data_IF_875174705449
#
_entry.id   IF_875174705449
#
_cell.length_a   1.000
_cell.length_b   1.000
_cell.length_c   1.000
_cell.angle_alpha   90.00
_cell.angle_beta   90.00
_cell.angle_gamma   90.00
#
_symmetry.space_group_name_H-M   'P 1'
#
loop_
_entity.id
_entity.type
_entity.pdbx_description
1 polymer ?
#
# COMPACT_ATOMS: atom_id res chain seq x y z
N UNK A 1 -63.79 45.90 31.89
CA UNK A 1 -61.90 45.38 32.11
C UNK A 1 -61.74 44.68 31.93
N UNK A 2 -61.49 44.11 30.11
CA UNK A 2 -60.43 43.31 29.68
C UNK A 2 -58.78 43.79 29.08
N UNK A 3 -57.89 43.61 29.81
CA UNK A 3 -56.61 44.27 28.94
C UNK A 3 -56.45 43.20 28.19
N UNK A 4 -55.71 43.29 27.03
CA UNK A 4 -55.59 42.16 26.25
C UNK A 4 -54.22 41.89 26.60
N UNK A 5 -53.44 40.45 26.83
CA UNK A 5 -52.68 39.71 27.31
C UNK A 5 -52.35 39.68 26.44
N UNK A 6 -50.82 40.16 25.77
CA UNK A 6 -49.45 39.59 24.83
C UNK A 6 -49.33 38.76 24.71
N UNK A 7 -48.95 38.23 24.03
CA UNK A 7 -48.95 36.31 23.53
C UNK A 7 -47.39 36.45 24.30
N UNK A 8 -46.45 35.53 24.87
CA UNK A 8 -44.93 35.96 25.10
C UNK A 8 -43.90 36.00 23.90
N UNK A 9 -42.99 36.44 24.02
CA UNK A 9 -42.16 36.49 22.88
C UNK A 9 -41.43 34.90 22.33
N UNK A 10 -41.57 34.47 21.14
CA UNK A 10 -41.48 33.36 20.64
C UNK A 10 -39.59 33.75 20.67
N UNK A 11 -38.62 33.20 21.91
CA UNK A 11 -37.13 32.65 21.44
C UNK A 11 -36.80 32.53 19.70
N UNK A 12 -35.91 33.58 19.34
CA UNK A 12 -35.81 32.91 17.61
C UNK A 12 -34.84 31.48 18.04
N UNK A 13 -35.33 30.79 16.62
CA UNK A 13 -34.49 29.12 16.80
C UNK A 13 -32.87 29.71 16.22
N UNK A 14 -31.96 29.16 16.60
CA UNK A 14 -30.60 29.13 16.31
C UNK A 14 -30.53 28.30 15.15
N UNK A 15 -29.45 28.46 14.45
CA UNK A 15 -29.06 27.80 13.09
C UNK A 15 -28.91 26.27 13.66
N UNK A 16 -28.38 25.59 14.58
CA UNK A 16 -27.96 24.62 14.95
C UNK A 16 -29.49 23.91 15.31
N UNK A 17 -30.20 24.87 15.96
CA UNK A 17 -31.90 24.12 16.47
C UNK A 17 -32.92 24.10 14.79
N UNK A 18 -32.31 24.77 14.08
CA UNK A 18 -32.72 24.48 12.69
C UNK A 18 -32.53 23.54 11.69
N UNK A 19 -32.04 22.84 12.02
CA UNK A 19 -31.02 21.44 11.47
C UNK A 19 -32.10 20.16 11.87
N UNK A 20 -32.36 19.77 10.47
CA UNK A 20 -33.63 18.66 10.56
C UNK A 20 -32.78 17.25 10.65
N UNK A 21 -31.68 17.60 9.52
CA UNK A 21 -30.96 16.06 9.26
C UNK A 21 -29.60 16.70 8.38
N UNK A 22 -28.32 15.86 8.68
CA UNK A 22 -27.29 15.59 7.71
C UNK A 22 -27.16 14.79 6.63
N UNK A 23 -27.00 15.55 5.34
CA UNK A 23 -26.98 14.42 4.21
C UNK A 23 -25.65 14.34 3.63
N UNK A 24 -25.14 13.24 2.80
CA UNK A 24 -24.28 13.87 2.15
C UNK A 24 -24.00 14.65 0.84
N UNK A 25 -22.97 15.19 0.51
CA UNK A 25 -23.49 16.47 -0.44
C UNK A 25 -22.41 16.17 -1.61
N UNK A 26 -22.07 14.95 -2.20
CA UNK A 26 -21.40 14.37 -3.13
C UNK A 26 -20.30 13.73 -2.61
N UNK A 27 -19.79 13.46 -1.74
CA UNK A 27 -18.77 12.63 -1.34
C UNK A 27 -18.31 11.90 -2.32
N UNK A 28 -16.80 11.84 -3.49
CA UNK A 28 -17.02 10.69 -4.18
C UNK A 28 -16.19 9.64 -3.10
N UNK A 29 -15.75 8.48 -4.41
CA UNK A 29 -15.10 6.97 -3.18
C UNK A 29 -14.06 7.62 -2.90
N UNK A 30 -13.89 7.47 -0.97
CA UNK A 30 -12.35 7.88 -0.33
C UNK A 30 -12.34 6.27 -0.26
N UNK A 31 -10.68 6.46 -1.37
CA UNK A 31 -9.45 5.48 -1.33
C UNK A 31 -8.30 5.72 -1.04
N UNK A 32 -7.54 5.53 -0.50
CA UNK A 32 -5.97 5.38 -0.14
C UNK A 32 -5.03 4.53 -0.49
N UNK A 33 -3.80 4.82 -0.80
CA UNK A 33 -2.99 3.18 -0.59
C UNK A 33 -2.69 3.59 0.82
N UNK A 34 -2.12 2.65 1.86
CA UNK A 34 -1.55 2.88 2.92
C UNK A 34 -0.39 3.80 3.07
N UNK A 35 0.01 4.48 4.03
CA UNK A 35 0.37 5.55 4.10
C UNK A 35 0.11 7.13 2.94
N UNK A 36 -1.05 7.07 2.28
CA UNK A 36 -1.02 8.30 1.08
C UNK A 36 -2.02 8.70 1.89
N UNK A 37 -2.04 10.41 1.63
CA UNK A 37 -3.18 10.85 1.59
C UNK A 37 -4.52 10.48 1.02
N UNK A 38 -5.65 11.04 1.26
CA UNK A 38 -6.88 10.66 0.63
C UNK A 38 -7.03 11.30 -0.24
N UNK A 39 -7.18 11.76 -1.90
CA UNK A 39 -7.61 12.92 -2.70
C UNK A 39 -9.02 13.37 -2.26
N UNK A 40 -9.48 12.50 -2.09
CA UNK A 40 -11.31 13.08 -2.00
C UNK A 40 -11.67 13.55 -0.41
N UNK A 41 -12.35 14.29 -0.67
CA UNK A 41 -12.87 14.92 0.88
C UNK A 41 -14.59 14.67 1.25
N UNK A 42 -14.85 14.51 2.65
CA UNK A 42 -15.99 14.16 2.38
C UNK A 42 -16.65 15.42 2.73
N UNK A 43 -17.74 15.49 2.41
CA UNK A 43 -18.94 16.90 2.11
C UNK A 43 -20.30 16.45 2.52
N UNK A 44 -20.23 17.11 3.80
CA UNK A 44 -21.89 16.88 4.25
C UNK A 44 -22.76 18.34 4.28
N UNK A 45 -23.75 18.03 3.88
CA UNK A 45 -24.56 19.43 4.25
C UNK A 45 -25.65 18.95 5.18
N UNK A 46 -25.86 20.39 6.05
CA UNK A 46 -26.93 20.42 6.51
C UNK A 46 -28.29 21.00 6.02
N UNK A 47 -29.56 20.44 6.18
CA UNK A 47 -30.44 20.49 5.70
C UNK A 47 -31.84 21.00 6.86
N UNK A 48 -32.56 21.96 6.82
CA UNK A 48 -33.87 22.11 7.60
C UNK A 48 -34.86 21.34 6.92
N UNK A 49 -35.86 21.23 7.84
CA UNK A 49 -36.98 20.58 7.60
C UNK A 49 -37.70 20.86 5.76
N UNK A 50 -37.05 22.04 5.69
CA UNK A 50 -37.89 22.53 3.94
C UNK A 50 -36.48 22.39 2.80
N UNK A 51 -36.22 21.82 3.25
CA UNK A 51 -34.50 21.05 2.16
C UNK A 51 -33.81 22.28 2.12
N UNK A 52 -33.96 22.93 2.81
CA UNK A 52 -32.61 24.44 2.90
C UNK A 52 -31.77 24.43 3.37
N UNK A 53 -30.23 24.66 3.00
CA UNK A 53 -28.82 24.18 3.76
C UNK A 53 -28.87 25.09 4.63
N UNK A 54 -28.29 24.81 6.22
CA UNK A 54 -28.22 25.91 7.00
C UNK A 54 -26.77 25.99 7.51
N UNK A 55 -26.41 27.03 7.51
CA UNK A 55 -24.96 27.88 7.44
C UNK A 55 -24.50 27.84 8.84
N UNK A 56 -23.20 28.11 9.26
CA UNK A 56 -22.52 28.38 9.52
C UNK A 56 -23.09 27.79 11.48
N UNK A 57 -23.18 26.34 11.01
CA UNK A 57 -23.27 25.40 12.07
C UNK A 57 -22.56 24.12 12.02
N UNK A 58 -21.60 23.62 13.50
CA UNK A 58 -20.50 22.76 13.27
C UNK A 58 -20.77 21.53 12.83
N UNK A 59 -20.22 20.49 12.28
CA UNK A 59 -20.41 19.35 11.63
C UNK A 59 -19.03 18.53 12.50
N UNK A 60 -19.08 17.56 13.28
CA UNK A 60 -18.06 16.90 13.79
C UNK A 60 -17.63 15.48 13.21
N UNK A 61 -16.88 15.32 12.35
CA UNK A 61 -16.54 14.16 12.10
C UNK A 61 -16.04 12.98 12.80
N UNK A 62 -15.99 11.86 13.52
CA UNK A 62 -14.97 11.05 14.16
C UNK A 62 -14.92 9.35 12.76
N UNK A 63 -13.82 9.36 13.10
CA UNK A 63 -12.92 8.08 12.64
C UNK A 63 -13.83 7.19 13.12
N UNK A 64 -14.24 5.97 12.86
CA UNK A 64 -14.42 4.53 13.86
C UNK A 64 -14.22 3.49 12.68
N UNK A 65 -13.73 2.45 13.75
CA UNK A 65 -13.05 1.32 13.05
C UNK A 65 -11.82 1.04 13.43
N UNK A 66 -11.30 -0.45 13.39
CA UNK A 66 -10.23 -0.58 13.45
C UNK A 66 -9.07 -0.38 11.93
N UNK A 67 -8.24 1.20 12.01
CA UNK A 67 -7.75 1.73 11.27
C UNK A 67 -6.97 2.42 12.66
N UNK A 68 -5.73 2.82 11.84
CA UNK A 68 -4.73 4.07 11.86
C UNK A 68 -4.36 5.58 11.37
N UNK A 69 -5.75 5.44 10.35
CA UNK A 69 -6.25 6.22 9.61
C UNK A 69 -6.71 8.08 10.28
N UNK A 70 -6.00 9.15 9.92
CA UNK A 70 -6.27 10.19 10.63
C UNK A 70 -6.20 11.23 9.72
N UNK A 71 -7.23 12.49 10.27
CA UNK A 71 -7.34 13.08 10.13
C UNK A 71 -6.16 14.42 10.06
N UNK A 72 -5.91 15.36 9.15
CA UNK A 72 -4.85 16.15 9.24
C UNK A 72 -4.38 16.75 10.34
N UNK A 73 -3.81 16.79 11.46
CA UNK A 73 -2.94 16.96 12.61
C UNK A 73 -3.17 15.47 13.31
N UNK A 74 -3.14 14.53 13.31
CA UNK A 74 -3.05 13.02 13.49
C UNK A 74 -4.48 13.07 14.09
N UNK A 75 -5.65 13.23 14.27
CA UNK A 75 -6.78 13.33 15.24
C UNK A 75 -7.54 12.41 14.61
N UNK A 76 -8.24 11.75 15.47
CA UNK A 76 -9.84 10.97 14.68
C UNK A 76 -10.43 11.29 14.93
N UNK A 77 -10.86 13.01 15.17
CA UNK A 77 -12.28 13.50 15.26
C UNK A 77 -11.70 14.79 14.32
N UNK A 78 -12.42 15.55 13.64
CA UNK A 78 -12.07 16.63 13.44
C UNK A 78 -13.67 17.52 13.04
N UNK A 79 -13.83 19.00 12.97
CA UNK A 79 -15.20 19.80 13.17
C UNK A 79 -14.39 20.91 12.05
N UNK A 80 -15.56 21.07 10.81
CA UNK A 80 -15.78 21.84 10.29
C UNK A 80 -16.74 22.88 10.11
N UNK A 81 -16.99 24.15 10.18
CA UNK A 81 -18.26 24.75 9.98
C UNK A 81 -19.04 24.89 8.92
N UNK A 82 -20.49 24.95 8.09
CA UNK A 82 -20.74 24.92 6.79
C UNK A 82 -20.94 26.10 6.53
N UNK A 83 -20.68 26.31 5.44
CA UNK A 83 -20.47 27.23 4.78
C UNK A 83 -22.18 28.19 4.09
N UNK A 84 -22.30 29.03 3.35
CA UNK A 84 -23.75 29.93 2.74
C UNK A 84 -24.21 29.11 2.20
N UNK A 85 -24.23 27.36 1.77
CA UNK A 85 -24.95 26.77 0.98
C UNK A 85 -25.14 25.39 2.03
N UNK A 86 -24.94 25.57 3.43
CA UNK A 86 -24.74 24.76 3.95
C UNK A 86 -24.41 23.67 4.44
N UNK A 87 -23.06 23.66 3.36
CA UNK A 87 -22.17 22.58 2.98
C UNK A 87 -20.54 22.49 3.93
N UNK A 88 -20.49 21.70 4.80
CA UNK A 88 -19.58 21.80 5.61
C UNK A 88 -18.62 20.76 4.94
N UNK A 89 -16.85 20.70 4.66
CA UNK A 89 -15.91 19.74 3.84
C UNK A 89 -15.27 19.37 5.05
N UNK A 90 -15.11 18.36 5.51
CA UNK A 90 -13.98 17.74 6.35
C UNK A 90 -12.61 18.29 6.16
N UNK A 91 -11.33 18.20 7.05
CA UNK A 91 -10.43 18.35 7.02
C UNK A 91 -9.89 17.51 5.99
N UNK A 92 -8.61 17.29 5.69
CA UNK A 92 -7.96 15.92 5.29
C UNK A 92 -7.89 14.39 6.27
N UNK A 93 -8.47 13.67 4.90
CA UNK A 93 -7.85 12.47 5.36
C UNK A 93 -6.61 11.62 5.22
N UNK A 94 -6.08 11.36 5.99
CA UNK A 94 -4.19 10.78 5.76
C UNK A 94 -4.79 9.23 6.18
N UNK A 95 -4.54 8.21 4.96
CA UNK A 95 -4.19 6.96 5.55
C UNK A 95 -3.60 6.74 6.49
N UNK A 96 -3.70 5.44 7.49
CA UNK A 96 -1.82 5.00 8.23
C UNK A 96 -1.49 3.94 7.16
N UNK A 97 -1.18 2.88 7.97
CA UNK A 97 -0.56 1.90 7.43
C UNK A 97 -1.43 0.27 7.55
N UNK A 98 -2.86 0.55 8.15
CA UNK A 98 -3.73 -0.29 8.23
C UNK A 98 -4.35 -0.79 6.99
N UNK A 99 -4.45 -1.90 6.56
CA UNK A 99 -5.39 -1.65 4.92
C UNK A 99 -6.67 -2.49 5.79
N UNK A 100 -7.82 -1.95 4.75
CA UNK A 100 -8.74 -2.40 5.09
C UNK A 100 -9.95 -0.91 4.86
N UNK A 101 -11.13 -1.47 5.23
CA UNK A 101 -12.28 -0.46 4.93
C UNK A 101 -12.40 0.20 6.63
N UNK A 102 -12.54 1.46 6.93
CA UNK A 102 -13.01 2.64 8.10
C UNK A 102 -14.30 3.09 7.62
N UNK A 103 -15.10 3.80 8.59
CA UNK A 103 -15.69 4.73 8.85
C UNK A 103 -16.05 6.13 9.22
N UNK A 104 -16.37 7.11 8.57
CA UNK A 104 -16.31 8.19 9.45
C UNK A 104 -17.54 8.97 9.58
N UNK A 105 -17.81 8.95 10.65
CA UNK A 105 -19.46 9.49 10.91
C UNK A 105 -19.74 11.11 11.05
N UNK A 106 -20.41 11.63 10.53
CA UNK A 106 -21.11 13.00 10.53
C UNK A 106 -21.96 13.23 11.71
N UNK A 107 -22.27 14.30 12.43
CA UNK A 107 -22.80 14.72 14.02
C UNK A 107 -23.12 16.18 13.79
N UNK A 108 -23.57 16.52 14.11
CA UNK A 108 -24.08 17.62 14.47
C UNK A 108 -23.53 18.23 15.95
N UNK A 109 -22.81 19.25 15.87
CA UNK A 109 -22.78 19.50 17.35
C UNK A 109 -23.76 19.94 18.07
N UNK A 110 -24.19 19.84 19.06
CA UNK A 110 -25.19 20.81 19.72
C UNK A 110 -26.59 20.54 19.49
N UNK A 111 -27.01 19.36 18.77
CA UNK A 111 -27.91 18.91 18.47
C UNK A 111 -28.26 17.64 18.42
N UNK A 112 -28.94 16.38 18.66
CA UNK A 112 -28.83 14.81 17.44
C UNK A 112 -29.80 15.22 16.20
N UNK A 113 -28.87 14.92 15.31
CA UNK A 113 -30.02 14.56 14.22
C UNK A 113 -29.93 13.57 13.13
N UNK A 114 -30.25 12.93 12.03
CA UNK A 114 -29.90 11.88 11.71
C UNK A 114 -28.49 12.78 10.88
N UNK A 115 -27.66 11.78 10.65
CA UNK A 115 -26.07 12.21 9.52
C UNK A 115 -25.73 10.07 8.39
N UNK A 116 -25.07 11.18 7.64
CA UNK A 116 -24.68 10.25 7.12
C UNK A 116 -22.89 9.20 7.62
N UNK A 117 -22.91 8.13 7.53
CA UNK A 117 -21.49 7.37 7.65
C UNK A 117 -20.73 6.90 5.98
N UNK A 118 -19.55 7.87 6.26
CA UNK A 118 -18.69 7.65 4.81
C UNK A 118 -18.09 6.45 5.41
N UNK A 119 -17.95 5.50 4.55
CA UNK A 119 -16.86 4.36 4.23
C UNK A 119 -15.63 4.57 3.15
N UNK A 120 -14.45 4.69 4.12
CA UNK A 120 -13.22 4.51 3.44
C UNK A 120 -12.51 3.45 3.56
N UNK A 121 -11.63 3.23 2.22
CA UNK A 121 -10.48 2.15 1.98
C UNK A 121 -9.50 2.85 2.02
N UNK A 122 -8.48 2.08 2.59
CA UNK A 122 -7.09 1.83 3.04
C UNK A 122 -6.67 0.56 1.98
N UNK A 123 -5.42 0.69 0.62
CA UNK A 123 -5.49 -0.30 0.02
C UNK A 123 -3.91 -0.69 0.36
N UNK A 124 -3.53 -2.08 0.29
CA UNK A 124 -2.36 -1.97 0.59
C UNK A 124 -0.72 -0.85 -0.51
N UNK A 125 0.07 -1.38 -0.53
CA UNK A 125 1.09 -0.48 -1.28
C UNK A 125 1.16 -1.46 -2.38
N UNK A 126 1.26 -0.94 -3.38
CA UNK A 126 2.11 -1.18 -5.01
C UNK A 126 3.01 -0.57 -5.85
N UNK A 127 3.30 -1.70 -6.46
CA UNK A 127 4.20 -1.44 -7.74
C UNK A 127 4.13 -1.95 -9.07
N UNK A 128 4.41 -0.68 -10.27
CA UNK A 128 4.14 -1.28 -11.34
C UNK A 128 5.36 -1.44 -12.61
N UNK A 129 6.50 -1.73 -11.60
CA UNK A 129 7.81 -2.03 -12.28
C UNK A 129 8.64 -2.25 -11.13
N UNK A 130 9.04 -2.82 -11.59
CA UNK A 130 10.94 -3.82 -11.22
C UNK A 130 11.90 -3.52 -12.03
N UNK A 131 12.75 -3.44 -11.67
CA UNK A 131 14.05 -3.31 -12.13
C UNK A 131 15.19 -3.52 -11.50
N UNK A 132 16.42 -4.82 -11.78
CA UNK A 132 17.38 -5.21 -11.08
C UNK A 132 18.62 -3.71 -10.80
N UNK A 133 18.70 -3.27 -9.48
CA UNK A 133 20.07 -2.71 -9.76
C UNK A 133 21.30 -2.78 -9.97
N UNK A 134 21.89 -3.55 -10.47
CA UNK A 134 23.14 -3.91 -10.62
C UNK A 134 22.69 -5.30 -12.47
N UNK A 135 23.13 -5.24 -13.24
CA UNK A 135 23.25 -5.52 -14.11
C UNK A 135 24.26 -7.26 -14.45
N UNK A 136 25.42 -7.25 -13.39
CA UNK A 136 26.47 -8.90 -13.14
C UNK A 136 25.46 -9.82 -13.25
N UNK A 137 25.85 -10.53 -13.86
CA UNK A 137 25.36 -11.68 -14.20
C UNK A 137 25.51 -12.91 -13.07
N UNK A 138 24.55 -13.01 -13.01
CA UNK A 138 24.22 -14.33 -11.69
C UNK A 138 24.52 -15.71 -11.70
N UNK A 139 25.93 -15.69 -11.25
CA UNK A 139 26.36 -17.21 -11.58
C UNK A 139 26.89 -17.77 -10.38
N UNK A 140 27.04 -19.04 -10.19
CA UNK A 140 27.96 -20.06 -9.37
C UNK A 140 28.00 -21.49 -9.64
N UNK A 141 29.02 -22.13 -8.93
CA UNK A 141 29.00 -23.07 -9.42
C UNK A 141 28.34 -24.53 -8.89
N UNK A 142 27.92 -25.35 -9.55
CA UNK A 142 26.97 -26.80 -8.85
C UNK A 142 27.57 -26.84 -7.37
N UNK A 143 26.58 -27.04 -6.33
CA UNK A 143 26.60 -27.00 -4.71
C UNK A 143 27.10 -25.86 -3.64
N UNK A 144 27.34 -24.57 -4.94
CA UNK A 144 27.67 -23.42 -4.46
C UNK A 144 27.15 -22.34 -3.92
N UNK A 145 27.56 -20.90 -3.44
CA UNK A 145 26.53 -20.09 -3.39
C UNK A 145 26.64 -18.85 -4.49
N UNK A 146 25.61 -18.04 -4.73
CA UNK A 146 25.97 -16.85 -5.92
C UNK A 146 26.29 -15.78 -5.12
N UNK A 147 27.87 -15.55 -5.68
CA UNK A 147 29.10 -14.54 -4.78
C UNK A 147 27.93 -12.75 -4.70
N UNK A 148 26.77 -12.49 -5.70
CA UNK A 148 25.80 -11.29 -5.53
C UNK A 148 24.58 -11.95 -5.24
N UNK A 149 23.89 -11.10 -4.56
CA UNK A 149 22.54 -11.18 -3.86
C UNK A 149 21.74 -10.30 -5.06
N UNK A 150 20.66 -11.11 -4.90
CA UNK A 150 19.54 -9.92 -5.64
C UNK A 150 19.23 -9.09 -5.80
N UNK A 151 18.90 -7.94 -6.06
CA UNK A 151 18.78 -6.93 -5.56
C UNK A 151 18.04 -6.03 -6.71
N UNK A 152 16.80 -5.22 -6.13
CA UNK A 152 15.47 -4.94 -7.08
C UNK A 152 15.28 -3.72 -6.37
N UNK A 153 14.89 -2.53 -7.70
CA UNK A 153 14.35 -1.61 -7.27
C UNK A 153 13.00 -1.58 -7.52
N UNK A 154 11.61 -1.20 -6.67
CA UNK A 154 10.34 -1.02 -7.42
C UNK A 154 10.60 0.27 -7.30
N UNK A 155 9.21 0.76 -8.22
CA UNK A 155 9.16 1.47 -8.94
C UNK A 155 7.04 1.95 -8.84
N UNK A 156 6.54 2.67 -8.53
CA UNK A 156 4.62 3.21 -8.98
C UNK A 156 4.54 4.24 -9.79
N UNK A 157 4.16 4.47 -10.96
CA UNK A 157 4.05 5.78 -11.83
C UNK A 157 5.55 6.76 -11.75
N UNK A 158 6.36 5.80 -11.98
CA UNK A 158 8.03 6.22 -12.06
C UNK A 158 8.37 7.04 -10.73
N UNK A 159 7.42 7.05 -9.86
CA UNK A 159 8.01 7.50 -8.41
C UNK A 159 8.51 6.19 -7.59
N UNK A 160 9.30 6.03 -6.47
CA UNK A 160 9.63 5.12 -5.76
C UNK A 160 8.46 4.62 -4.56
N UNK A 161 8.31 3.38 -4.83
CA UNK A 161 7.44 2.68 -4.06
C UNK A 161 8.14 2.30 -2.91
N UNK A 162 7.93 2.34 -1.74
CA UNK A 162 8.41 1.43 -0.68
C UNK A 162 6.95 0.95 0.06
N UNK A 163 7.90 -0.14 0.85
CA UNK A 163 6.64 -1.35 1.77
C UNK A 163 5.87 -1.69 0.81
N UNK A 164 6.70 -1.78 -0.35
CA UNK A 164 5.59 -2.73 -1.14
C UNK A 164 5.75 -3.98 -0.89
N UNK A 165 4.36 -4.95 -0.99
CA UNK A 165 4.70 -6.56 -0.42
C UNK A 165 5.13 -7.11 -1.87
N UNK A 166 7.09 -7.78 -1.68
CA UNK A 166 7.15 -8.60 -2.98
C UNK A 166 7.13 -10.51 -2.75
N UNK A 167 6.84 -11.16 -3.72
CA UNK A 167 7.22 -12.65 -3.54
C UNK A 167 8.25 -12.45 -4.60
N UNK A 168 8.83 -13.19 -4.15
CA UNK A 168 10.32 -14.12 -5.20
C UNK A 168 10.22 -15.53 -5.46
N UNK A 169 10.33 -16.13 -6.40
CA UNK A 169 9.87 -17.48 -6.46
C UNK A 169 11.10 -18.04 -7.46
N UNK A 170 11.35 -19.45 -7.33
CA UNK A 170 12.70 -20.24 -8.46
C UNK A 170 11.30 -20.63 -9.15
N UNK A 171 11.28 -20.19 -10.32
CA UNK A 171 10.34 -21.18 -11.11
C UNK A 171 10.74 -22.04 -12.23
N UNK A 172 10.02 -23.02 -12.85
CA UNK A 172 10.35 -23.89 -13.87
C UNK A 172 10.84 -22.86 -15.19
N UNK A 173 10.64 -21.79 -15.94
CA UNK A 173 10.40 -20.95 -16.83
C UNK A 173 9.70 -20.15 -16.72
N UNK A 174 9.82 -19.06 -17.42
CA UNK A 174 9.05 -17.66 -18.21
C UNK A 174 7.74 -17.92 -17.97
N UNK A 175 7.35 -18.95 -18.80
CA UNK A 175 6.45 -19.97 -19.31
C UNK A 175 5.52 -20.49 -18.42
N UNK A 176 5.96 -20.98 -17.25
CA UNK A 176 5.87 -21.94 -16.21
C UNK A 176 5.95 -21.42 -15.10
N UNK A 177 5.06 -20.82 -14.23
CA UNK A 177 5.13 -20.38 -13.02
C UNK A 177 5.63 -21.49 -11.86
N UNK A 178 5.26 -22.61 -11.98
CA UNK A 178 5.15 -23.59 -10.90
C UNK A 178 6.41 -23.20 -10.12
N UNK A 179 6.90 -23.35 -9.00
CA UNK A 179 8.32 -23.32 -8.29
C UNK A 179 9.01 -24.57 -8.78
N UNK A 180 9.72 -24.53 -8.99
CA UNK A 180 11.35 -25.60 -9.41
C UNK A 180 11.46 -26.10 -7.98
N UNK A 181 11.74 -28.11 -8.48
CA UNK A 181 12.12 -28.45 -7.42
C UNK A 181 13.70 -28.87 -7.50
N UNK A 182 14.42 -28.40 -8.47
CA UNK A 182 16.36 -28.16 -8.62
C UNK A 182 16.77 -26.87 -8.42
N UNK A 183 18.14 -27.31 -8.68
CA UNK A 183 18.91 -26.29 -8.72
C UNK A 183 18.78 -24.71 -7.90
N UNK A 184 18.48 -23.74 -7.86
CA UNK A 184 18.81 -22.33 -7.24
C UNK A 184 18.11 -22.38 -5.95
N UNK A 185 18.01 -21.86 -5.02
CA UNK A 185 17.27 -21.96 -3.48
C UNK A 185 18.04 -20.79 -2.61
N UNK A 186 16.82 -20.42 -1.76
CA UNK A 186 17.00 -19.96 -0.25
C UNK A 186 16.86 -20.75 0.67
N UNK A 187 17.01 -20.24 1.57
CA UNK A 187 17.17 -20.66 3.20
C UNK A 187 16.34 -19.92 3.82
N UNK A 188 15.36 -20.67 4.70
CA UNK A 188 14.38 -19.78 5.56
C UNK A 188 15.16 -19.59 7.36
N UNK A 189 14.45 -18.96 8.33
CA UNK A 189 15.30 -18.70 9.00
C UNK A 189 15.41 -19.63 9.99
N UNK A 190 15.08 -20.94 9.34
CA UNK A 190 15.95 -22.47 10.36
C UNK A 190 16.75 -22.99 9.24
N UNK A 191 17.34 -22.59 8.27
CA UNK A 191 18.26 -22.86 7.51
C UNK A 191 17.31 -23.73 6.74
N UNK A 192 16.21 -24.14 6.36
CA UNK A 192 15.88 -25.10 5.29
C UNK A 192 16.03 -24.32 3.99
N UNK A 193 15.86 -25.48 3.37
CA UNK A 193 15.85 -25.21 1.94
C UNK A 193 14.14 -24.88 1.18
N UNK A 194 13.94 -23.15 1.12
CA UNK A 194 12.58 -22.65 0.45
C UNK A 194 13.22 -21.91 -0.99
N UNK A 195 12.26 -22.37 -2.30
CA UNK A 195 11.82 -21.82 -3.55
C UNK A 195 11.00 -20.52 -3.62
N UNK A 196 10.41 -20.33 -2.14
CA UNK A 196 9.16 -19.65 -2.66
C UNK A 196 9.37 -18.27 -1.37
N UNK A 197 9.74 -16.90 -1.18
CA UNK A 197 10.06 -15.92 -0.29
C UNK A 197 8.62 -15.57 -0.35
N UNK A 198 7.85 -15.32 0.59
CA UNK A 198 6.67 -14.73 0.88
C UNK A 198 7.25 -13.52 2.37
N UNK A 199 6.70 -12.71 2.33
CA UNK A 199 6.59 -11.27 3.49
C UNK A 199 7.81 -10.38 2.93
N UNK A 200 7.91 -10.62 2.61
CA UNK A 200 9.48 -9.65 2.00
C UNK A 200 8.84 -7.85 1.25
N UNK A 201 9.22 -6.61 1.87
CA UNK A 201 8.98 -5.44 1.77
C UNK A 201 10.13 -4.78 1.48
N UNK A 202 9.99 -3.94 0.61
CA UNK A 202 10.66 -2.90 0.12
C UNK A 202 10.88 -1.60 1.13
N UNK A 203 11.84 -1.77 1.22
CA UNK A 203 12.43 -0.32 2.02
C UNK A 203 11.82 1.05 1.81
N UNK A 204 12.64 2.16 2.37
CA UNK A 204 12.20 3.66 2.32
C UNK A 204 12.29 4.35 0.82
N UNK A 205 13.11 3.70 0.53
CA UNK A 205 13.97 3.63 -0.94
C UNK A 205 13.40 3.15 -2.60
N UNK A 206 12.74 2.30 -2.05
CA UNK A 206 11.47 1.75 -2.82
C UNK A 206 12.93 -0.24 -3.36
N UNK A 207 13.70 -0.15 -2.25
CA UNK A 207 14.79 -1.38 -2.66
C UNK A 207 14.33 -2.42 -1.87
N UNK A 208 14.63 -3.70 -2.64
CA UNK A 208 14.28 -4.98 -1.69
C UNK A 208 15.98 -5.78 -2.06
N UNK A 209 16.49 -5.97 -1.26
CA UNK A 209 17.99 -6.96 -1.07
C UNK A 209 17.10 -8.34 -0.78
N UNK A 210 17.35 -9.44 -2.18
CA UNK A 210 16.92 -11.02 -1.67
C UNK A 210 17.85 -11.55 -0.69
N UNK A 211 17.72 -12.29 0.70
CA UNK A 211 18.59 -13.14 1.16
C UNK A 211 19.58 -13.91 0.23
N UNK A 212 20.36 -14.32 0.50
CA UNK A 212 21.35 -15.29 -0.10
C UNK A 212 20.97 -16.48 -0.81
N UNK A 213 21.52 -16.42 -1.92
CA UNK A 213 21.00 -17.86 -3.23
C UNK A 213 22.02 -18.27 -2.82
N UNK A 214 21.65 -19.84 -2.98
CA UNK A 214 22.54 -21.23 -3.07
C UNK A 214 21.95 -22.04 -4.08
N UNK A 215 22.93 -22.83 -4.65
CA UNK A 215 22.43 -23.81 -5.47
C UNK A 215 22.81 -25.23 -5.22
N UNK A 216 21.69 -26.19 -5.60
CA UNK A 216 22.27 -27.63 -5.42
C UNK A 216 23.32 -28.48 -6.76
N UNK A 217 23.21 -29.46 -6.93
CA UNK A 217 24.44 -29.59 -7.77
C UNK A 217 24.14 -30.13 -9.45
N UNK A 218 22.58 -29.00 -9.55
CA UNK A 218 22.19 -29.48 -10.20
C UNK A 218 22.48 -28.01 -11.43
N UNK A 219 22.93 -28.31 -12.89
CA UNK A 219 23.40 -27.38 -13.59
C UNK A 219 22.72 -27.23 -14.33
N UNK A 220 22.68 -25.84 -15.17
CA UNK A 220 21.64 -24.99 -16.21
C UNK A 220 21.44 -23.74 -15.90
N UNK A 221 20.42 -23.30 -16.49
CA UNK A 221 19.60 -22.00 -16.49
C UNK A 221 18.44 -21.56 -15.45
N UNK A 222 18.29 -21.40 -15.09
CA UNK A 222 16.93 -20.89 -14.07
C UNK A 222 16.32 -19.60 -13.89
N UNK A 223 15.42 -19.43 -13.74
CA UNK A 223 14.48 -18.27 -13.21
C UNK A 223 13.95 -18.02 -12.16
N UNK A 224 14.68 -16.83 -11.73
CA UNK A 224 13.83 -16.31 -10.75
C UNK A 224 12.53 -15.02 -10.66
N UNK A 225 11.68 -15.63 -10.16
CA UNK A 225 10.56 -14.39 -10.86
C UNK A 225 10.32 -13.67 -9.46
N UNK A 226 10.16 -12.17 -9.67
CA UNK A 226 9.77 -11.17 -8.41
C UNK A 226 8.71 -10.59 -9.11
N UNK A 227 7.75 -10.71 -8.03
CA UNK A 227 6.16 -10.34 -8.11
C UNK A 227 5.94 -8.77 -6.46
N UNK A 228 5.33 -7.91 -7.20
CA UNK A 228 4.10 -7.35 -6.03
C UNK A 228 2.72 -7.15 -6.41
N UNK A 229 2.67 -7.10 -5.31
CA UNK A 229 0.63 -6.06 -5.74
C UNK A 229 1.07 -5.21 -6.77
N UNK A 230 0.12 -4.70 -7.42
CA UNK A 230 0.49 -4.02 -8.83
C UNK A 230 0.97 -4.27 -10.07
N UNK A 231 1.29 -6.14 -10.03
CA UNK A 231 1.50 -6.23 -11.47
C UNK A 231 3.00 -6.19 -11.70
N UNK A 232 3.81 -5.44 -11.22
CA UNK A 232 4.82 -6.04 -11.59
C UNK A 232 5.43 -7.02 -11.31
N UNK A 233 6.19 -7.58 -12.04
CA UNK A 233 6.95 -9.27 -12.48
C UNK A 233 8.61 -8.67 -13.18
N UNK A 234 9.14 -9.68 -12.89
CA UNK A 234 10.91 -9.20 -13.16
C UNK A 234 11.13 -10.78 -12.95
N UNK A 235 11.95 -11.19 -14.02
CA UNK A 235 12.39 -12.66 -14.04
C UNK A 235 13.95 -11.97 -14.31
N UNK A 236 14.42 -13.09 -13.38
CA UNK A 236 15.73 -12.80 -13.13
C UNK A 236 16.65 -14.04 -13.94
N UNK A 237 17.35 -14.32 -14.39
CA UNK A 237 17.93 -15.39 -15.16
C UNK A 237 19.34 -15.54 -14.21
N UNK A 238 19.54 -17.08 -13.55
CA UNK A 238 20.32 -17.53 -12.93
C UNK A 238 20.75 -18.54 -13.28
N UNK A 239 22.43 -18.78 -13.47
CA UNK A 239 23.01 -19.63 -14.21
C UNK A 239 24.31 -20.59 -13.04
N UNK A 240 23.64 -21.93 -12.82
CA UNK A 240 24.64 -22.85 -12.38
C UNK A 240 25.82 -23.66 -13.51
N UNK A 241 27.03 -23.06 -13.13
CA UNK A 241 27.82 -24.16 -14.70
C UNK A 241 28.95 -24.09 -13.54
N UNK A 242 29.40 -25.23 -13.94
CA UNK A 242 31.41 -25.65 -13.66
C UNK A 242 31.96 -24.52 -14.07
N UNK A 243 32.88 -24.48 -13.02
CA UNK A 243 33.46 -23.11 -13.31
C UNK A 243 34.62 -23.69 -14.78
N UNK A 244 34.73 -22.14 -15.86
CA UNK A 244 35.14 -23.09 -17.05
C UNK A 244 37.05 -23.17 -16.51
N UNK A 245 37.22 -24.49 -16.90
CA UNK A 245 38.38 -25.03 -15.77
C UNK A 245 39.38 -24.39 -17.13
N UNK A 246 40.28 -22.94 -16.53
CA UNK A 246 41.16 -22.59 -17.27
C UNK A 246 42.70 -23.57 -16.90
N UNK A 247 41.99 -24.86 -17.37
CA UNK A 247 43.79 -25.81 -17.04
C UNK A 247 44.23 -25.49 -18.51
N UNK A 248 45.32 -24.83 -18.21
CA UNK A 248 46.51 -24.29 -19.01
C UNK A 248 47.13 -25.43 -19.75
N UNK A 249 46.70 -25.58 -21.26
CA UNK A 249 47.19 -26.72 -21.94
C UNK A 249 48.19 -27.45 -21.57
N UNK A 250 48.08 -28.71 -22.01
CA UNK A 250 49.55 -29.92 -21.30
C UNK A 250 50.38 -28.98 -22.36
N UNK A 251 51.67 -28.09 -22.08
CA UNK A 251 52.73 -28.92 -23.18
C UNK A 251 53.32 -29.81 -23.20
N UNK A 252 52.98 -30.97 -24.09
CA UNK A 252 53.77 -32.11 -24.51
C UNK A 252 55.27 -31.99 -24.36
N UNK A 253 55.71 -32.57 -23.77
CA UNK A 253 57.05 -33.33 -23.52
C UNK A 253 57.39 -34.37 -24.73
N UNK A 254 58.34 -34.31 -25.20
CA UNK A 254 58.98 -35.67 -26.19
C UNK A 254 60.13 -35.59 -25.25
N UNK A 255 60.46 -36.79 -25.22
CA UNK A 255 61.47 -38.10 -24.39
C UNK A 255 63.17 -37.91 -25.31
N UNK A 256 63.60 -38.49 -24.17
CA UNK A 256 65.07 -38.34 -24.52
C UNK A 256 65.48 -39.36 -24.93
N UNK A 257 66.60 -39.29 -26.38
CA UNK A 257 67.50 -40.00 -26.79
C UNK A 257 68.72 -38.86 -27.00
N UNK A 258 70.06 -39.85 -27.02
CA UNK A 258 70.72 -40.38 -26.65
C UNK A 258 72.21 -39.79 -25.78
#
# INVERSE_FOLDING_TARGET
SGTPTTPPPTTPVTPTQSVDHLEDSGTAKLTAMAGDAFTEKISTKAENAAGKGVAKVRIRYTIVGDTDATFTGGEKVATALTDASGVATAPALQAGETTGSFAVRATLIGRTVTGPIYTATVTQRVADALVRTADTALTCTPGGEFADAVQVKATYKDAVADKVAVTATLIKSADDATANDKGPYFKDADGKTVRTLTGLTTDADGLLKLPQLYADDTTGTFVLRVTTAGGATLDVTLTVAAAADTSTSPSPSPSASS
#
